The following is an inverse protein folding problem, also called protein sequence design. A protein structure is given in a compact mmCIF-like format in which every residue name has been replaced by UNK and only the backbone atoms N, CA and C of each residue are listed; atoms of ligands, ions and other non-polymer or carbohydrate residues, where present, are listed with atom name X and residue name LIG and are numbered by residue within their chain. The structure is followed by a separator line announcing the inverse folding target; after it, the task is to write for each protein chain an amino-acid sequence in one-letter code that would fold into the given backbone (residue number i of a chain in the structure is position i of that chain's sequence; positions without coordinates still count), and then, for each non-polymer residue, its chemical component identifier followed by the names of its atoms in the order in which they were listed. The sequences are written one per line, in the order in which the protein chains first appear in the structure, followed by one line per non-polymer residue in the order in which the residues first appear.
data_IF_431295696965
#
_entry.id   IF_431295696965
#
_cell.length_a   1.000
_cell.length_b   1.000
_cell.length_c   1.000
_cell.angle_alpha   90.00
_cell.angle_beta   90.00
_cell.angle_gamma   90.00
#
_symmetry.space_group_name_H-M   'P 1'
#
loop_
_entity.id
_entity.type
_entity.pdbx_description
1 polymer ?
#
# COMPACT_ATOMS: atom_id res chain seq x y z
N UNK A 1 12.97 23.02 -22.38
CA UNK A 1 13.40 21.57 -22.62
C UNK A 1 12.39 21.56 -21.17
N UNK A 2 10.75 21.10 -21.49
CA UNK A 2 10.39 20.25 -20.35
C UNK A 2 10.26 18.74 -20.73
N UNK A 3 10.94 18.21 -19.24
CA UNK A 3 10.81 16.71 -19.25
C UNK A 3 9.50 16.49 -18.83
N UNK A 4 8.92 15.43 -19.40
CA UNK A 4 7.16 14.83 -18.39
C UNK A 4 7.53 14.79 -17.29
N UNK A 5 6.52 15.20 -16.36
CA UNK A 5 6.17 15.36 -15.05
C UNK A 5 6.01 13.85 -14.54
N UNK A 6 6.57 12.37 -14.84
CA UNK A 6 6.46 11.53 -14.41
C UNK A 6 6.39 11.23 -12.84
N UNK A 7 5.45 10.60 -12.84
CA UNK A 7 4.62 10.19 -10.75
C UNK A 7 5.49 8.78 -9.91
N UNK A 8 6.07 8.33 -11.30
CA UNK A 8 7.21 7.12 -11.03
C UNK A 8 7.92 7.06 -11.74
N UNK A 9 9.06 6.72 -11.49
CA UNK A 9 10.43 5.75 -12.47
C UNK A 9 10.83 4.95 -12.25
N UNK A 10 11.29 3.75 -13.65
CA UNK A 10 11.72 2.57 -13.37
C UNK A 10 13.71 3.20 -14.20
N UNK A 11 14.33 2.74 -12.65
CA UNK A 11 15.65 3.19 -12.94
C UNK A 11 16.43 2.20 -12.07
N UNK A 12 17.80 1.95 -12.05
CA UNK A 12 18.64 0.52 -11.83
C UNK A 12 17.75 -0.50 -10.60
N UNK A 13 16.68 -1.43 -11.99
CA UNK A 13 16.61 -2.49 -11.30
C UNK A 13 15.27 -1.99 -10.61
N UNK A 14 14.54 -0.69 -10.09
CA UNK A 14 14.10 -0.70 -9.28
C UNK A 14 12.89 0.51 -9.75
N UNK A 15 11.52 0.47 -9.22
CA UNK A 15 10.51 1.46 -9.55
C UNK A 15 10.96 2.51 -7.87
N UNK A 16 11.22 3.93 -8.65
CA UNK A 16 10.92 5.02 -7.56
C UNK A 16 9.47 5.47 -7.68
N UNK A 17 8.57 5.30 -6.77
CA UNK A 17 7.39 5.71 -6.64
C UNK A 17 7.34 6.97 -5.69
N UNK A 18 6.18 7.82 -6.73
CA UNK A 18 6.13 9.49 -6.36
C UNK A 18 6.81 10.05 -5.58
N UNK A 19 8.01 10.36 -7.04
CA UNK A 19 9.13 11.29 -7.22
C UNK A 19 8.95 12.89 -6.99
N UNK A 20 7.30 12.81 -7.19
CA UNK A 20 7.02 14.42 -6.92
C UNK A 20 5.80 14.60 -6.15
N UNK A 21 5.22 13.15 -5.09
CA UNK A 21 4.41 13.02 -4.19
C UNK A 21 3.74 11.70 -4.73
N UNK A 22 3.30 10.88 -3.11
CA UNK A 22 2.95 9.61 -2.76
C UNK A 22 1.81 9.34 -4.79
N UNK A 23 1.97 8.17 -5.02
CA UNK A 23 0.91 7.46 -5.93
C UNK A 23 0.39 6.67 -5.31
N UNK A 24 -1.06 6.79 -5.56
CA UNK A 24 -2.19 5.99 -5.16
C UNK A 24 -2.35 4.66 -5.78
N UNK A 25 -2.26 3.69 -5.05
CA UNK A 25 -2.63 2.16 -5.47
C UNK A 25 -4.00 1.88 -5.64
N UNK A 26 -4.78 0.95 -6.20
CA UNK A 26 -5.69 0.79 -6.07
C UNK A 26 -6.01 -0.64 -7.05
N UNK A 27 -6.41 -1.67 -5.80
CA UNK A 27 -6.40 -3.26 -6.56
C UNK A 27 -8.22 -3.53 -5.93
N UNK A 28 -8.57 -4.21 -6.69
CA UNK A 28 -9.82 -4.62 -6.77
C UNK A 28 -10.62 -5.03 -6.30
N UNK A 29 -9.55 -6.32 -6.32
CA UNK A 29 -9.97 -7.73 -5.70
C UNK A 29 -8.22 -8.48 -5.16
N UNK A 30 -7.80 -9.29 -4.08
CA UNK A 30 -7.42 -10.11 -3.99
C UNK A 30 -7.73 -11.18 -3.52
N UNK A 31 -7.43 -12.15 -3.97
CA UNK A 31 -8.21 -13.64 -3.75
C UNK A 31 -7.29 -14.50 -3.04
N UNK A 32 -7.44 -15.07 -1.77
CA UNK A 32 -6.64 -15.79 -0.62
C UNK A 32 -7.42 -15.99 0.17
N UNK A 33 -6.67 -16.92 1.12
CA UNK A 33 -7.77 -17.57 2.36
C UNK A 33 -9.00 -16.54 3.04
N UNK A 34 -8.69 -15.44 2.68
CA UNK A 34 -9.76 -14.19 3.17
C UNK A 34 -9.47 -13.26 1.83
N UNK A 35 -10.94 -13.25 1.35
CA UNK A 35 -11.55 -12.43 0.28
C UNK A 35 -11.10 -11.22 0.67
N UNK A 36 -9.97 -10.37 0.11
CA UNK A 36 -9.92 -8.82 -0.02
C UNK A 36 -10.42 -7.79 -1.35
N UNK A 37 -11.17 -6.51 -0.64
CA UNK A 37 -11.55 -6.09 -1.93
C UNK A 37 -11.26 -4.30 -1.82
N UNK A 38 -11.58 -3.85 -2.78
CA UNK A 38 -11.25 -2.39 -2.54
C UNK A 38 -10.44 -1.61 -1.87
N UNK A 39 -8.83 -2.40 -2.06
CA UNK A 39 -7.56 -2.14 -1.61
C UNK A 39 -6.99 -0.96 -2.12
N UNK A 40 -7.09 0.31 -1.41
CA UNK A 40 -6.17 1.54 -1.54
C UNK A 40 -4.93 1.94 -0.59
N UNK A 41 -3.94 2.49 -1.20
CA UNK A 41 -2.81 2.92 -0.47
C UNK A 41 -2.07 3.94 -1.21
N UNK A 42 -1.86 4.87 -0.91
CA UNK A 42 -0.95 6.07 -1.14
C UNK A 42 0.54 5.01 -1.09
N UNK A 43 1.11 5.32 -2.25
CA UNK A 43 2.75 4.72 -2.16
C UNK A 43 4.21 5.91 -2.23
N UNK A 44 4.87 5.99 -1.90
CA UNK A 44 6.12 6.88 -2.10
C UNK A 44 7.53 5.77 -1.57
N UNK A 45 8.32 6.08 -2.25
CA UNK A 45 9.64 5.60 -1.93
C UNK A 45 9.99 4.19 -3.64
N UNK A 46 11.00 3.46 -2.99
CA UNK A 46 11.38 2.52 -3.91
C UNK A 46 10.68 1.14 -3.60
N UNK A 47 10.73 0.39 -4.82
CA UNK A 47 10.11 -1.25 -4.84
C UNK A 47 11.23 -1.78 -5.83
N UNK A 48 12.17 -3.01 -5.52
CA UNK A 48 12.11 -3.73 -4.25
C UNK A 48 12.41 -3.00 -3.29
N UNK A 49 11.78 -2.05 -1.89
CA UNK A 49 12.50 -1.83 -0.97
C UNK A 49 13.98 -2.01 -0.46
N UNK A 50 14.74 -0.99 0.27
CA UNK A 50 15.89 -1.52 1.05
C UNK A 50 16.16 -0.54 2.14
N UNK A 51 16.84 -0.84 3.00
CA UNK A 51 17.13 -0.28 4.53
C UNK A 51 17.15 1.17 4.01
N UNK A 52 17.71 1.97 3.06
CA UNK A 52 18.18 3.10 2.68
C UNK A 52 17.30 3.94 2.02
N UNK A 53 16.56 3.41 0.85
CA UNK A 53 15.15 3.37 0.50
C UNK A 53 14.23 2.61 0.12
N UNK A 54 13.38 3.11 1.72
CA UNK A 54 12.40 2.61 2.10
C UNK A 54 11.04 2.84 0.79
N UNK A 55 9.94 1.70 1.14
CA UNK A 55 8.81 1.98 1.06
C UNK A 55 7.84 2.49 1.97
N UNK A 56 7.15 3.51 1.83
CA UNK A 56 5.84 4.06 2.30
C UNK A 56 4.88 4.19 1.82
N UNK A 57 3.69 3.21 2.67
CA UNK A 57 2.29 2.87 2.26
C UNK A 57 1.86 3.81 3.55
N UNK A 58 0.78 5.10 2.50
CA UNK A 58 -0.41 5.81 3.98
C UNK A 58 -1.50 5.74 3.55
N UNK A 59 -2.68 5.99 4.47
CA UNK A 59 -4.04 6.00 4.18
C UNK A 59 -4.53 4.71 3.55
N UNK A 60 -4.21 3.44 3.86
CA UNK A 60 -4.30 2.33 3.61
C UNK A 60 -5.79 2.00 4.11
N UNK A 61 -6.38 1.63 2.95
CA UNK A 61 -7.94 1.04 2.91
C UNK A 61 -8.05 -0.23 2.35
N UNK A 62 -8.38 -1.28 3.23
CA UNK A 62 -8.69 -2.83 2.84
C UNK A 62 -10.47 -3.02 3.84
N UNK A 63 -11.32 -3.82 2.20
CA UNK A 63 -12.60 -4.35 2.76
C UNK A 63 -12.32 -5.60 2.77
N UNK A 64 -12.55 -6.16 4.27
CA UNK A 64 -12.38 -7.64 3.83
C UNK A 64 -13.31 -8.32 5.42
N UNK A 65 -13.66 -9.60 5.07
CA UNK A 65 -14.80 -10.27 6.58
C UNK A 65 -15.64 -9.52 6.63
N UNK A 66 -16.70 -8.71 5.68
CA UNK A 66 -18.07 -7.51 5.52
C UNK A 66 -17.32 -6.35 6.27
N UNK A 67 -16.43 -6.02 6.81
CA UNK A 67 -15.82 -5.15 7.60
C UNK A 67 -14.83 -3.97 6.54
N UNK A 68 -13.71 -3.17 7.60
CA UNK A 68 -12.66 -2.68 6.68
C UNK A 68 -11.52 -2.49 7.86
N UNK A 69 -10.87 -2.54 7.20
CA UNK A 69 -8.88 -2.64 8.03
C UNK A 69 -8.31 -1.29 7.55
N UNK A 70 -8.12 -0.46 8.47
CA UNK A 70 -7.58 0.89 8.12
C UNK A 70 -6.14 0.96 8.22
N UNK A 71 -5.25 1.64 8.01
CA UNK A 71 -3.89 1.59 7.87
C UNK A 71 -3.29 2.69 7.92
N UNK A 72 -2.77 3.80 9.16
CA UNK A 72 -2.58 5.00 8.88
C UNK A 72 -0.63 5.44 7.87
N UNK A 73 -0.09 4.27 8.29
CA UNK A 73 1.69 4.66 7.48
C UNK A 73 1.83 3.09 7.94
N UNK A 74 2.55 2.34 6.91
CA UNK A 74 3.51 1.07 7.34
C UNK A 74 4.61 2.02 6.25
N UNK A 75 6.27 1.51 7.06
CA UNK A 75 6.85 1.62 6.48
C UNK A 75 7.90 0.67 5.94
N UNK A 76 8.49 0.32 4.65
CA UNK A 76 9.25 -0.77 4.34
C UNK A 76 10.67 -0.76 4.01
N UNK A 77 11.65 -1.65 4.94
CA UNK A 77 11.47 -3.13 5.63
C UNK A 77 11.18 -2.43 6.96
N UNK A 78 10.19 -2.85 7.63
CA UNK A 78 8.96 -3.11 8.94
C UNK A 78 10.32 -2.98 10.20
N UNK A 79 10.37 -1.46 11.03
CA UNK A 79 11.27 -1.76 12.36
C UNK A 79 10.11 -2.04 13.09
N UNK A 80 8.88 -1.39 13.36
CA UNK A 80 7.18 -0.60 13.95
C UNK A 80 6.54 -1.28 13.64
N UNK A 81 6.22 -2.26 14.77
CA UNK A 81 4.66 -2.57 13.98
C UNK A 81 3.54 -1.65 13.69
N UNK A 82 2.94 -1.94 12.66
CA UNK A 82 1.79 -1.28 12.60
C UNK A 82 0.59 -1.43 12.96
N UNK A 83 -0.17 0.12 13.09
CA UNK A 83 -1.25 -0.15 14.00
C UNK A 83 -2.46 0.29 12.77
N UNK A 84 -3.52 -0.84 12.93
CA UNK A 84 -4.19 -1.62 12.44
C UNK A 84 -5.99 -1.07 13.06
N UNK A 85 -6.61 -0.24 12.15
CA UNK A 85 -7.64 0.08 12.74
C UNK A 85 -8.73 -0.93 12.27
N UNK A 86 -9.57 -2.00 12.57
CA UNK A 86 -10.49 -2.83 12.44
C UNK A 86 -12.14 -2.28 12.83
N UNK A 87 -12.60 -2.12 11.77
CA UNK A 87 -13.88 -1.65 12.09
C UNK A 87 -14.76 -2.86 11.26
N UNK A 88 -15.90 -3.15 12.21
CA UNK A 88 -17.23 -4.06 11.93
C UNK A 88 -16.64 -5.88 11.23
N UNK A 89 -15.42 -6.15 11.69
CA UNK A 89 -15.13 -7.65 10.77
C UNK A 89 -16.07 -8.19 11.29
N UNK A 90 -16.56 -9.49 10.98
CA UNK A 90 -17.24 -10.92 11.17
C UNK A 90 -16.46 -11.91 10.74
N UNK A 91 -16.04 -12.75 11.83
CA UNK A 91 -15.95 -14.44 12.10
C UNK A 91 -16.47 -15.04 11.27
N UNK A 92 -18.09 -14.86 11.08
CA UNK A 92 -18.63 -15.12 9.98
C UNK A 92 -18.60 -15.49 8.66
N UNK A 93 -17.36 -14.56 8.25
CA UNK A 93 -17.38 -14.46 6.51
C UNK A 93 -15.84 -15.61 6.24
N UNK A 94 -15.70 -16.02 7.44
CA UNK A 94 -14.81 -17.02 6.97
C UNK A 94 -14.94 -18.32 6.75
N UNK A 95 -14.85 -18.80 5.78
CA UNK A 95 -15.39 -20.32 5.26
C UNK A 95 -14.66 -21.24 5.62
#
# INVERSE_FOLDING_TARGET
MSILSCLSVFADGAWHLGTRGPVTLRIAEVINLVTAKNITADLQGRYPWTEEEPLLLTDVSVDVLGGNVLMKQLRMPQHDPALLRLNNLSSSELV
#
